data_IF_510208534788
#
_entry.id   IF_510208534788
#
_cell.length_a   1.000
_cell.length_b   1.000
_cell.length_c   1.000
_cell.angle_alpha   90.00
_cell.angle_beta   90.00
_cell.angle_gamma   90.00
#
_symmetry.space_group_name_H-M   'P 1'
#
loop_
_entity.id
_entity.type
_entity.pdbx_description
1 polymer ?
#
# COMPACT_ATOMS: atom_id res chain seq x y z
N UNK A 1 -14.45 18.45 13.08
CA UNK A 1 -15.03 17.18 12.85
C UNK A 1 -13.89 15.77 13.56
N UNK A 2 -13.90 15.09 14.32
CA UNK A 2 -12.49 14.54 15.03
C UNK A 2 -12.30 13.07 13.98
N UNK A 3 -11.34 12.71 13.35
CA UNK A 3 -11.22 11.43 12.77
C UNK A 3 -11.51 10.57 13.54
N UNK A 4 -11.54 8.95 13.18
CA UNK A 4 -11.50 7.64 13.81
C UNK A 4 -10.20 7.14 14.14
N UNK A 5 -9.51 7.03 13.47
CA UNK A 5 -7.53 6.83 13.60
C UNK A 5 -7.06 8.12 12.72
N UNK A 6 -6.21 8.06 13.24
CA UNK A 6 -5.11 8.73 12.49
C UNK A 6 -3.69 8.29 12.77
N UNK A 7 -3.15 8.48 11.73
CA UNK A 7 -1.48 7.83 11.19
C UNK A 7 -0.52 9.13 11.22
N UNK A 8 0.30 9.06 12.40
CA UNK A 8 1.17 10.15 12.40
C UNK A 8 2.64 9.72 12.01
N UNK A 9 3.77 10.47 12.03
CA UNK A 9 5.13 10.16 11.45
C UNK A 9 5.79 9.08 10.81
N UNK A 10 4.83 8.88 9.82
CA UNK A 10 5.18 7.57 8.70
C UNK A 10 5.52 8.66 7.21
N UNK A 11 6.31 7.37 6.19
CA UNK A 11 6.55 8.13 5.10
C UNK A 11 5.19 7.49 4.33
N UNK A 12 4.08 8.30 4.02
CA UNK A 12 2.71 8.40 3.21
C UNK A 12 2.85 8.43 2.11
N UNK A 13 3.56 7.66 1.09
CA UNK A 13 2.97 7.40 -0.04
C UNK A 13 1.85 7.40 -0.41
N UNK A 14 1.19 8.60 -1.61
CA UNK A 14 -0.13 8.83 -1.80
C UNK A 14 -0.59 8.22 -3.04
N UNK A 15 0.30 8.14 -3.82
CA UNK A 15 0.04 7.99 -5.34
C UNK A 15 -1.14 9.21 -5.84
N UNK A 16 -0.79 10.32 -5.40
CA UNK A 16 -1.28 11.15 -5.86
C UNK A 16 -0.65 12.25 -6.69
N UNK A 17 -0.39 12.09 -7.84
CA UNK A 17 0.48 13.16 -8.47
C UNK A 17 1.11 14.92 -8.05
N UNK A 18 -0.23 15.22 -7.80
CA UNK A 18 -0.09 16.28 -6.93
C UNK A 18 0.14 16.66 -5.81
N UNK A 19 -0.14 15.61 -4.77
CA UNK A 19 0.77 15.11 -3.00
C UNK A 19 1.35 14.07 -3.13
N UNK A 20 2.52 13.67 -3.76
CA UNK A 20 2.80 12.83 -3.79
C UNK A 20 3.51 11.86 -2.77
N UNK A 21 4.13 12.76 -1.40
CA UNK A 21 4.21 11.99 -0.16
C UNK A 21 3.56 13.28 1.13
N UNK A 22 3.59 12.47 2.35
CA UNK A 22 3.05 13.02 3.24
C UNK A 22 3.61 12.63 4.71
N UNK A 23 3.26 12.79 5.43
CA UNK A 23 3.81 12.54 6.91
C UNK A 23 2.95 11.44 7.63
N UNK A 24 1.17 12.00 7.26
CA UNK A 24 0.21 11.44 8.03
C UNK A 24 -1.35 11.66 7.56
N UNK A 25 -2.33 10.58 7.79
CA UNK A 25 -3.46 10.26 7.26
C UNK A 25 -4.45 10.16 8.37
N UNK A 26 -5.26 11.13 8.05
CA UNK A 26 -6.53 11.09 8.84
C UNK A 26 -7.35 9.93 8.45
N UNK A 27 -8.41 9.05 9.26
CA UNK A 27 -10.02 8.17 8.46
C UNK A 27 -10.91 8.41 9.31
N UNK A 28 -11.90 8.61 8.57
CA UNK A 28 -13.47 9.24 9.32
C UNK A 28 -14.33 7.79 8.89
N UNK A 29 -14.61 6.79 9.58
CA UNK A 29 -15.70 5.87 8.92
C UNK A 29 -14.79 5.23 7.96
N UNK A 30 -15.11 4.83 6.71
CA UNK A 30 -14.70 4.20 5.68
C UNK A 30 -13.19 4.86 4.65
N UNK A 31 -13.59 6.02 5.35
CA UNK A 31 -12.94 6.91 3.77
C UNK A 31 -11.70 7.59 4.72
N UNK A 32 -10.82 8.02 3.61
CA UNK A 32 -9.57 8.66 3.53
C UNK A 32 -10.13 10.36 4.27
N UNK A 33 -10.31 11.10 5.08
CA UNK A 33 -10.34 12.00 5.76
C UNK A 33 -9.36 13.36 5.14
N UNK A 34 -8.32 12.90 5.84
CA UNK A 34 -7.16 13.91 5.58
C UNK A 34 -5.75 13.16 5.03
N UNK A 35 -5.29 13.59 4.24
CA UNK A 35 -3.73 13.26 4.19
C UNK A 35 -2.83 14.69 4.22
N UNK A 36 -1.28 14.61 5.04
CA UNK A 36 -1.23 15.63 5.11
C UNK A 36 0.21 15.73 5.75
N UNK A 37 1.22 16.24 6.32
CA UNK A 37 2.26 16.63 7.48
C UNK A 37 1.73 16.19 8.96
N UNK A 38 2.19 16.10 9.68
CA UNK A 38 1.72 15.76 11.22
C UNK A 38 0.78 16.66 11.92
N UNK A 39 1.63 18.00 11.48
CA UNK A 39 0.70 19.22 12.05
C UNK A 39 -0.60 19.43 11.74
N UNK A 40 -0.56 18.86 10.28
CA UNK A 40 -2.32 19.10 9.60
C UNK A 40 -2.74 18.08 10.46
N UNK A 41 -2.81 16.58 10.49
CA UNK A 41 -3.38 15.33 10.52
C UNK A 41 -3.54 15.42 12.14
N UNK A 42 -2.68 15.90 13.40
CA UNK A 42 -3.08 16.28 14.48
C UNK A 42 -4.49 17.18 14.90
N UNK A 43 -4.27 17.90 13.92
CA UNK A 43 -5.74 18.89 14.03
C UNK A 43 -7.23 18.12 13.57
N UNK A 44 -6.96 16.88 13.23
CA UNK A 44 -8.21 15.83 13.56
C UNK A 44 -8.29 14.74 14.36
N UNK A 45 -7.27 15.19 15.46
CA UNK A 45 -7.44 14.73 16.77
C UNK A 45 -8.61 14.62 17.59
N UNK A 46 -9.13 14.08 18.04
CA UNK A 46 -10.24 14.13 19.13
C UNK A 46 -10.03 13.39 20.31
N UNK A 47 -11.22 13.40 21.37
CA UNK A 47 -11.05 12.19 23.01
C UNK A 47 -11.33 11.15 21.93
N UNK A 48 -12.03 10.66 21.23
CA UNK A 48 -11.90 8.83 21.08
C UNK A 48 -10.94 8.78 19.68
N UNK A 49 -10.69 9.44 19.22
CA UNK A 49 -9.66 9.52 17.97
C UNK A 49 -8.40 8.20 17.96
N UNK A 50 -8.32 7.10 17.86
CA UNK A 50 -7.19 6.24 17.88
C UNK A 50 -5.74 7.03 17.22
N UNK A 51 -5.18 7.14 17.98
CA UNK A 51 -3.58 7.73 17.49
C UNK A 51 -2.49 6.72 17.30
N UNK A 52 -1.86 6.27 15.97
CA UNK A 52 -1.07 5.41 14.98
C UNK A 52 0.50 6.27 15.15
N UNK A 53 1.44 5.69 15.54
CA UNK A 53 2.85 6.29 15.17
C UNK A 53 3.49 5.35 14.30
N UNK A 54 3.60 5.21 12.88
CA UNK A 54 4.24 4.71 12.41
C UNK A 54 5.65 4.56 12.48
N UNK A 55 6.54 5.11 13.35
CA UNK A 55 7.32 5.40 13.34
C UNK A 55 8.87 5.28 12.35
N UNK A 56 8.30 6.11 11.53
CA UNK A 56 9.28 6.34 9.92
C UNK A 56 8.73 4.83 9.12
N UNK A 57 7.64 4.35 9.60
CA UNK A 57 7.26 3.28 8.48
C UNK A 57 6.72 4.18 7.67
N UNK A 58 6.77 2.85 6.14
CA UNK A 58 6.22 3.66 4.92
C UNK A 58 3.93 3.20 4.93
N UNK A 59 3.54 4.28 4.76
CA UNK A 59 2.21 3.29 4.51
C UNK A 59 1.99 3.86 3.15
N UNK A 60 0.86 3.12 2.68
CA UNK A 60 0.62 3.02 0.86
C UNK A 60 -0.43 2.78 1.01
N UNK A 61 -1.24 3.00 -0.37
CA UNK A 61 -2.87 2.38 -0.53
C UNK A 61 -2.53 0.91 -0.47
N UNK A 62 -4.08 0.33 -0.48
CA UNK A 62 -3.81 -1.32 -0.85
C UNK A 62 -4.02 -1.69 -2.14
N UNK A 63 -2.81 -2.61 -2.53
CA UNK A 63 -2.77 -3.11 -3.77
C UNK A 63 -3.93 -3.45 -4.32
N UNK A 64 -4.65 -2.38 -5.75
CA UNK A 64 -5.58 -2.83 -6.39
C UNK A 64 -5.33 -3.12 -7.64
N UNK A 65 -5.52 -4.51 -8.22
CA UNK A 65 -5.05 -4.62 -9.64
C UNK A 65 -6.69 -5.22 -9.94
N UNK A 66 -6.96 -4.54 -11.42
CA UNK A 66 -7.98 -4.92 -11.90
C UNK A 66 -7.93 -5.67 -12.94
N UNK A 67 -6.42 -6.40 -13.10
CA UNK A 67 -6.53 -7.39 -13.81
C UNK A 67 -5.63 -8.33 -13.79
N UNK A 68 -6.11 -9.79 -13.17
CA UNK A 68 -4.72 -10.36 -11.93
C UNK A 68 -5.12 -11.54 -12.19
N UNK A 69 -4.28 -12.44 -12.63
CA UNK A 69 -4.65 -13.68 -12.48
C UNK A 69 -3.61 -14.74 -11.08
N UNK A 70 -4.10 -14.53 -9.62
CA UNK A 70 -3.05 -14.96 -8.89
C UNK A 70 -3.22 -16.44 -8.70
N UNK A 71 -4.04 -17.08 -9.14
CA UNK A 71 -4.10 -18.33 -9.25
C UNK A 71 -3.35 -19.24 -10.42
N UNK A 72 -3.69 -18.27 -11.09
CA UNK A 72 -2.74 -18.89 -13.12
C UNK A 72 -1.39 -18.83 -12.08
N UNK A 73 -0.91 -17.69 -11.65
CA UNK A 73 -0.05 -16.88 -11.49
C UNK A 73 1.08 -18.27 -10.48
N UNK A 74 0.41 -18.21 -9.51
CA UNK A 74 0.66 -19.62 -8.55
C UNK A 74 0.81 -20.45 -9.00
N UNK A 75 -0.23 -21.31 -10.08
CA UNK A 75 0.50 -22.54 -10.91
C UNK A 75 1.71 -22.49 -11.62
N UNK A 76 2.01 -21.37 -12.12
CA UNK A 76 3.07 -21.43 -13.54
C UNK A 76 4.60 -21.02 -12.20
N UNK A 77 4.07 -20.79 -11.10
CA UNK A 77 5.47 -20.79 -9.96
C UNK A 77 5.47 -22.69 -9.86
N UNK A 78 4.25 -23.00 -9.53
CA UNK A 78 4.82 -24.55 -9.31
C UNK A 78 5.14 -25.21 -10.42
N UNK A 79 4.87 -25.05 -11.92
CA UNK A 79 5.17 -25.33 -12.82
C UNK A 79 6.37 -25.20 -13.54
N UNK A 80 7.17 -26.84 -14.22
CA UNK A 80 7.98 -26.94 -15.14
C UNK A 80 8.33 -25.15 -16.40
N UNK A 81 9.19 -24.74 -16.28
CA UNK A 81 9.24 -23.52 -17.08
C UNK A 81 10.27 -23.88 -18.50
N UNK A 82 9.62 -24.38 -19.38
CA UNK A 82 9.77 -24.81 -20.42
C UNK A 82 9.69 -23.61 -21.62
N UNK A 83 9.81 -22.42 -21.35
CA UNK A 83 10.21 -21.19 -22.42
C UNK A 83 11.30 -21.36 -22.89
N UNK A 84 11.62 -20.41 -23.98
CA UNK A 84 13.19 -20.22 -24.51
C UNK A 84 13.78 -19.76 -23.65
N UNK A 85 13.63 -18.94 -22.90
CA UNK A 85 14.42 -18.36 -21.49
C UNK A 85 14.84 -19.46 -20.80
N UNK A 86 14.19 -20.66 -20.17
CA UNK A 86 14.47 -21.17 -19.33
C UNK A 86 15.58 -22.34 -19.83
N UNK A 87 14.64 -22.55 -21.00
CA UNK A 87 15.26 -24.11 -21.86
C UNK A 87 15.06 -23.81 -23.42
N UNK A 88 16.60 -22.89 -23.38
CA UNK A 88 16.76 -22.73 -25.00
C UNK A 88 17.12 -24.11 -25.62
N UNK A 89 17.50 -25.17 -24.91
CA UNK A 89 17.58 -26.91 -26.20
C UNK A 89 16.65 -27.56 -25.52
N UNK A 90 16.47 -28.77 -26.17
CA UNK A 90 15.62 -29.95 -25.51
C UNK A 90 16.54 -30.30 -24.74
N UNK A 91 17.79 -30.25 -24.30
CA UNK A 91 18.56 -31.30 -23.55
C UNK A 91 18.39 -30.26 -21.93
N UNK A 92 17.97 -28.86 -21.96
CA UNK A 92 17.73 -28.22 -20.77
C UNK A 92 16.85 -28.36 -20.07
N UNK A 93 15.45 -28.96 -20.90
CA UNK A 93 14.21 -29.35 -20.40
C UNK A 93 14.59 -30.47 -20.21
N UNK A 94 15.09 -31.54 -20.41
CA UNK A 94 14.84 -32.87 -20.17
C UNK A 94 16.46 -33.46 -19.39
#
# INVERSE_FOLDING_TARGET
MAADVVFLNGRVVTMDPAQPRASGVAVLGNRIFAVGDDETIRSAVGPNTRVIDLGGRTLLPGLNDNHCHPVNYGFNLAKIDASPAATPTLDSLL
#
